data_IF_515355475617
#
_entry.id   IF_515355475617
#
_cell.length_a   1.000
_cell.length_b   1.000
_cell.length_c   1.000
_cell.angle_alpha   90.00
_cell.angle_beta   90.00
_cell.angle_gamma   90.00
#
_symmetry.space_group_name_H-M   'P 1'
#
loop_
_entity.id
_entity.type
_entity.pdbx_description
1 polymer ?
#
# COMPACT_ATOMS: atom_id res chain seq x y z
N UNK A 1 1.37 -32.44 0.77
CA UNK A 1 1.69 -31.45 1.25
C UNK A 1 2.42 -30.19 0.76
N UNK A 2 1.86 -29.21 1.08
CA UNK A 2 2.84 -27.58 0.15
C UNK A 2 4.04 -27.63 0.93
N UNK A 3 5.19 -27.75 0.02
CA UNK A 3 6.11 -27.31 0.79
C UNK A 3 6.41 -26.08 1.26
N UNK A 4 6.44 -25.73 2.54
CA UNK A 4 6.38 -24.45 3.72
C UNK A 4 5.77 -24.22 5.07
N UNK A 5 5.79 -23.24 5.78
CA UNK A 5 4.74 -23.31 6.25
C UNK A 5 3.38 -22.21 6.29
N UNK A 6 2.46 -23.41 6.57
CA UNK A 6 1.45 -22.22 6.41
C UNK A 6 0.78 -21.71 7.92
N UNK A 7 0.21 -20.60 7.60
CA UNK A 7 0.59 -19.42 8.60
C UNK A 7 -0.97 -18.57 8.40
N UNK A 8 -1.82 -18.52 9.21
CA UNK A 8 -3.03 -17.61 8.79
C UNK A 8 -2.31 -16.12 9.23
N UNK A 9 -2.74 -15.06 8.25
CA UNK A 9 -2.38 -13.75 8.71
C UNK A 9 -3.69 -13.24 8.82
N UNK A 10 -3.08 -12.48 10.05
CA UNK A 10 -3.99 -11.86 10.98
C UNK A 10 -4.54 -10.54 10.21
N UNK A 11 -5.99 -10.41 10.05
CA UNK A 11 -7.11 -9.26 9.31
C UNK A 11 -7.66 -8.88 9.82
N UNK A 12 -7.09 -7.52 9.63
CA UNK A 12 -8.05 -6.38 10.27
C UNK A 12 -9.38 -6.58 10.55
N UNK A 13 -9.70 -7.04 11.84
CA UNK A 13 -11.37 -7.59 11.72
C UNK A 13 -12.01 -7.88 12.93
N UNK A 14 -12.99 -7.57 13.01
CA UNK A 14 -14.20 -7.88 14.93
C UNK A 14 -15.54 -8.68 13.95
N UNK A 15 -14.87 -10.05 14.14
CA UNK A 15 -15.70 -10.85 13.57
C UNK A 15 -15.57 -11.28 12.42
N UNK A 16 -16.84 -10.84 11.38
CA UNK A 16 -17.06 -10.94 9.81
C UNK A 16 -16.81 -9.58 9.47
N UNK A 17 -16.66 -8.52 10.59
CA UNK A 17 -16.63 -7.46 9.85
C UNK A 17 -15.39 -6.28 9.40
N UNK A 18 -14.87 -6.00 8.68
CA UNK A 18 -13.16 -5.26 8.48
C UNK A 18 -13.17 -4.24 9.26
N UNK A 19 -12.05 -4.09 10.11
CA UNK A 19 -11.89 -3.03 10.74
C UNK A 19 -10.63 -2.07 10.14
N UNK A 20 -11.42 -0.56 9.56
CA UNK A 20 -10.44 0.10 9.08
C UNK A 20 -9.88 1.07 9.86
N UNK A 21 -8.69 2.02 9.52
CA UNK A 21 -7.54 2.66 10.40
C UNK A 21 -8.30 4.09 10.91
N UNK A 22 -10.19 4.35 10.45
CA UNK A 22 -10.43 5.08 10.79
C UNK A 22 -11.71 4.53 11.91
N UNK A 23 -11.99 3.62 11.62
CA UNK A 23 -12.71 2.60 13.12
C UNK A 23 -11.79 2.47 14.17
N UNK A 24 -10.46 2.37 13.92
CA UNK A 24 -9.48 2.09 15.36
C UNK A 24 -8.92 3.47 15.24
N UNK A 25 -8.50 4.61 14.73
CA UNK A 25 -8.27 5.77 15.16
C UNK A 25 -9.06 6.99 15.16
N UNK A 26 -10.67 6.68 15.67
CA UNK A 26 -11.66 7.50 15.00
C UNK A 26 -11.29 9.06 15.83
N UNK A 27 -11.21 9.72 14.88
CA UNK A 27 -10.67 11.55 15.25
C UNK A 27 -11.50 12.28 16.20
N UNK A 28 -12.53 11.98 16.23
CA UNK A 28 -13.74 12.26 17.34
C UNK A 28 -13.23 12.10 18.81
N UNK A 29 -13.52 13.76 19.38
CA UNK A 29 -12.58 13.76 20.87
C UNK A 29 -11.35 14.02 20.89
N UNK A 30 -10.51 14.22 19.64
CA UNK A 30 -8.94 14.18 19.98
C UNK A 30 -8.45 15.60 19.59
N UNK A 31 -9.79 16.68 19.34
CA UNK A 31 -9.54 17.70 18.92
C UNK A 31 -9.35 18.10 17.45
N UNK A 32 -9.50 16.83 16.75
CA UNK A 32 -8.69 17.08 15.54
C UNK A 32 -10.10 17.21 14.35
N UNK A 33 -9.73 18.03 13.09
CA UNK A 33 -10.72 18.35 12.10
C UNK A 33 -10.25 17.47 11.17
N UNK A 34 -11.59 16.99 10.51
CA UNK A 34 -11.35 16.13 9.09
C UNK A 34 -11.89 16.81 7.89
N UNK A 35 -11.31 17.10 6.87
CA UNK A 35 -12.11 17.62 6.06
C UNK A 35 -12.00 16.70 4.85
N UNK A 36 -13.06 16.59 4.25
CA UNK A 36 -12.83 15.13 3.19
C UNK A 36 -13.23 16.00 1.95
N UNK A 37 -12.76 15.47 0.75
CA UNK A 37 -13.01 16.27 -0.45
C UNK A 37 -12.12 17.68 -0.95
N UNK A 38 -10.81 17.61 0.16
CA UNK A 38 -10.20 18.20 -0.11
C UNK A 38 -9.11 17.72 -0.82
N UNK A 39 -8.34 17.90 -1.65
CA UNK A 39 -7.23 17.27 -2.50
C UNK A 39 -5.98 18.28 -2.34
N UNK A 40 -4.72 17.83 -1.35
CA UNK A 40 -3.95 19.12 -1.41
C UNK A 40 -3.14 18.62 -3.11
N UNK A 41 -2.73 19.94 -3.50
CA UNK A 41 -1.98 20.37 -5.29
C UNK A 41 -0.87 20.60 -4.59
N UNK A 42 0.14 21.34 -3.98
CA UNK A 42 1.14 21.60 -3.43
C UNK A 42 1.30 22.09 -2.28
N UNK A 43 2.87 21.94 -2.34
CA UNK A 43 2.77 22.41 -0.48
C UNK A 43 3.38 24.21 -0.56
N UNK A 44 2.83 24.54 0.18
CA UNK A 44 3.65 26.11 0.68
C UNK A 44 4.84 26.29 1.46
N UNK A 45 5.49 27.29 1.11
CA UNK A 45 6.69 27.83 1.00
C UNK A 45 7.05 29.56 1.90
N UNK A 46 7.68 28.91 3.47
CA UNK A 46 7.57 30.74 4.28
C UNK A 46 8.53 31.41 3.10
N UNK A 47 8.39 32.62 2.97
CA UNK A 47 9.22 33.36 1.63
C UNK A 47 9.21 32.56 0.35
N UNK A 48 8.70 31.66 0.16
CA UNK A 48 8.22 31.49 -1.32
C UNK A 48 9.35 30.53 -1.75
N UNK A 49 10.24 30.30 -0.62
CA UNK A 49 11.32 29.61 -0.97
C UNK A 49 11.58 27.87 -0.99
N UNK A 50 11.11 27.56 -2.30
CA UNK A 50 11.01 25.95 -2.26
C UNK A 50 11.89 25.16 -1.14
N UNK A 51 11.74 24.25 -0.58
CA UNK A 51 12.29 23.56 0.22
C UNK A 51 12.85 24.21 1.21
N UNK A 52 12.61 25.09 1.60
CA UNK A 52 12.91 25.98 2.49
C UNK A 52 12.39 25.64 4.39
N UNK A 53 11.39 26.66 4.84
CA UNK A 53 10.20 26.00 5.83
C UNK A 53 8.98 26.01 4.75
N UNK A 54 8.37 24.32 5.00
CA UNK A 54 6.97 24.61 4.99
C UNK A 54 6.20 24.65 5.95
N UNK A 55 5.29 25.79 5.56
CA UNK A 55 4.17 26.56 6.04
C UNK A 55 2.63 26.31 6.01
N UNK A 56 2.51 25.26 5.19
CA UNK A 56 1.31 24.85 4.73
C UNK A 56 0.73 24.16 3.52
N UNK A 57 -0.44 23.87 2.85
CA UNK A 57 -0.81 23.22 1.49
C UNK A 57 -1.81 24.02 0.87
N UNK A 58 -1.57 23.93 -0.54
CA UNK A 58 -2.80 24.51 -1.34
C UNK A 58 -3.35 23.67 -1.57
N UNK A 59 -4.84 23.64 -1.76
CA UNK A 59 -5.62 22.59 -2.12
C UNK A 59 -6.22 23.21 -3.41
N UNK A 60 -6.54 21.77 -4.56
CA UNK A 60 -7.30 22.06 -5.91
C UNK A 60 -8.17 23.21 -6.15
N UNK A 61 -9.10 23.89 -4.80
CA UNK A 61 -9.67 25.04 -5.18
C UNK A 61 -9.09 25.96 -4.89
N UNK A 62 -7.90 26.14 -4.43
CA UNK A 62 -6.96 27.06 -4.62
C UNK A 62 -6.56 27.60 -3.14
N UNK A 63 -7.96 27.00 -2.08
CA UNK A 63 -8.00 27.42 -1.11
C UNK A 63 -6.14 27.07 -0.24
N UNK A 64 -5.49 27.92 0.60
CA UNK A 64 -4.54 27.94 1.09
C UNK A 64 -4.95 27.71 2.67
N UNK A 65 -4.07 26.74 3.29
CA UNK A 65 -3.98 25.96 4.74
C UNK A 65 -2.69 26.51 5.22
N UNK A 66 -2.27 27.05 6.32
CA UNK A 66 -1.13 27.43 6.95
C UNK A 66 -1.29 26.82 8.26
N UNK A 67 0.24 25.94 8.44
CA UNK A 67 0.66 25.08 9.31
C UNK A 67 1.79 25.07 9.87
N UNK A 68 2.09 25.05 11.35
CA UNK A 68 2.95 24.89 11.15
C UNK A 68 4.46 23.66 11.65
N UNK A 69 3.74 22.63 10.89
CA UNK A 69 3.96 21.63 10.54
C UNK A 69 2.84 20.76 9.68
N UNK A 70 3.71 20.11 8.58
CA UNK A 70 2.92 19.83 7.58
C UNK A 70 3.14 18.18 7.06
N UNK A 71 2.77 16.61 7.73
CA UNK A 71 2.82 15.57 7.93
C UNK A 71 1.77 14.80 6.52
N UNK A 72 2.90 14.35 5.23
CA UNK A 72 2.29 14.22 4.33
C UNK A 72 1.65 12.49 4.99
N UNK A 73 0.90 12.11 4.51
CA UNK A 73 0.09 10.63 4.32
C UNK A 73 -0.60 10.30 3.47
N UNK A 74 -0.40 10.64 2.09
CA UNK A 74 -0.76 10.63 1.16
C UNK A 74 -0.79 9.23 -0.07
N UNK A 75 -0.11 8.57 0.67
CA UNK A 75 0.13 6.48 0.16
C UNK A 75 1.45 7.26 -0.62
N UNK A 76 1.82 6.03 -0.79
CA UNK A 76 3.56 6.10 -1.54
C UNK A 76 3.61 6.62 -3.39
N UNK A 77 2.08 6.94 -3.63
CA UNK A 77 2.04 7.38 -5.05
C UNK A 77 1.51 8.93 -4.57
N UNK A 78 0.64 8.86 -3.85
CA UNK A 78 0.63 10.50 -3.21
C UNK A 78 1.64 11.22 -3.09
N UNK A 79 2.10 10.89 -2.00
CA UNK A 79 3.00 11.66 -0.89
C UNK A 79 4.54 11.46 -2.31
N UNK A 80 4.75 10.45 -3.39
CA UNK A 80 5.56 11.18 -3.84
C UNK A 80 5.56 12.09 -5.55
N UNK A 81 3.93 11.95 -5.55
CA UNK A 81 3.49 12.67 -6.58
C UNK A 81 3.59 14.22 -5.83
N UNK A 82 3.48 14.77 -4.70
CA UNK A 82 3.15 15.85 -4.12
C UNK A 82 4.34 16.53 -3.71
N UNK A 83 5.76 15.40 -3.30
CA UNK A 83 6.60 15.87 -3.13
C UNK A 83 7.62 16.97 -4.97
N UNK A 84 7.35 15.48 -5.13
CA UNK A 84 8.19 15.96 -6.91
C UNK A 84 7.41 16.90 -7.27
N UNK A 85 6.06 16.93 -7.57
CA UNK A 85 5.35 18.38 -7.97
C UNK A 85 5.53 19.63 -7.07
N UNK A 86 6.07 19.62 -5.86
CA UNK A 86 6.88 21.15 -4.90
C UNK A 86 8.21 20.92 -5.00
N UNK A 87 9.03 20.45 -5.62
CA UNK A 87 10.01 20.60 -6.18
C UNK A 87 11.01 20.05 -5.09
N UNK A 88 10.73 18.73 -4.77
CA UNK A 88 11.47 17.81 -3.90
C UNK A 88 11.62 16.09 -4.43
N UNK A 89 12.39 16.04 -5.56
CA UNK A 89 12.95 15.18 -6.09
C UNK A 89 14.16 14.91 -6.97
N UNK A 90 14.01 14.03 -7.62
CA UNK A 90 15.07 13.80 -8.12
C UNK A 90 16.17 15.08 -9.13
N UNK A 91 15.79 15.32 -9.60
CA UNK A 91 15.85 16.76 -10.13
C UNK A 91 16.64 17.98 -9.12
N UNK A 92 16.35 18.01 -7.98
CA UNK A 92 16.70 18.34 -6.77
C UNK A 92 17.97 17.49 -5.90
N UNK A 93 18.02 16.58 -6.29
CA UNK A 93 18.59 15.55 -5.15
C UNK A 93 18.16 14.61 -4.48
N UNK A 94 17.45 14.70 -4.42
CA UNK A 94 16.25 13.64 -3.21
C UNK A 94 16.00 12.53 -4.38
N UNK A 95 16.17 11.34 -3.99
CA UNK A 95 15.62 10.03 -4.74
C UNK A 95 14.19 9.34 -4.69
N UNK A 96 13.23 10.37 -4.49
CA UNK A 96 12.23 10.30 -4.33
C UNK A 96 11.84 10.00 -5.84
N UNK A 97 10.64 8.57 -5.64
CA UNK A 97 10.46 8.00 -6.59
C UNK A 97 11.11 6.88 -6.90
N UNK A 98 12.29 6.72 -6.89
CA UNK A 98 12.94 5.87 -7.26
C UNK A 98 13.66 4.85 -6.48
N UNK A 99 13.66 3.21 -7.26
CA UNK A 99 14.12 2.52 -6.52
C UNK A 99 12.38 1.45 -5.71
N UNK A 100 12.00 1.96 -6.03
CA UNK A 100 10.53 1.59 -5.61
C UNK A 100 10.00 0.35 -5.55
N UNK A 101 9.16 -0.54 -4.43
CA UNK A 101 9.49 -1.69 -4.81
C UNK A 101 7.45 -1.97 -4.50
N UNK A 102 7.02 -2.93 -5.27
CA UNK A 102 5.70 -3.33 -4.92
C UNK A 102 5.56 -5.18 -5.01
N UNK A 103 4.55 -5.42 -4.41
CA UNK A 103 4.84 -6.93 -4.40
C UNK A 103 4.19 -7.58 -5.73
N UNK A 104 4.74 -7.75 -6.76
CA UNK A 104 4.10 -8.55 -8.03
C UNK A 104 3.56 -9.98 -7.65
N UNK A 105 1.87 -9.89 -8.31
CA UNK A 105 1.05 -10.84 -8.32
C UNK A 105 0.88 -11.49 -9.59
N UNK A 106 0.47 -12.65 -9.49
CA UNK A 106 -0.31 -13.84 -10.37
C UNK A 106 -1.91 -14.20 -9.94
N UNK A 107 -2.52 -13.75 -10.86
CA UNK A 107 -4.12 -14.37 -10.35
C UNK A 107 -4.11 -15.05 -11.22
N UNK A 108 -4.56 -16.23 -10.41
CA UNK A 108 -5.38 -17.57 -10.73
C UNK A 108 -6.55 -17.79 -11.32
N UNK A 109 -6.81 -17.85 -12.42
CA UNK A 109 -8.34 -17.65 -12.42
C UNK A 109 -9.47 -19.20 -11.81
N UNK A 110 -10.48 -19.00 -11.36
CA UNK A 110 -11.18 -20.22 -10.52
C UNK A 110 -12.70 -20.11 -11.41
N UNK A 111 -12.49 -21.45 -12.06
CA UNK A 111 -13.50 -21.43 -12.66
C UNK A 111 -15.22 -22.01 -11.43
N UNK A 112 -16.51 -21.62 -12.13
CA UNK A 112 -17.69 -21.36 -10.63
C UNK A 112 -17.86 -22.53 -10.44
N UNK A 113 -17.59 -23.58 -11.34
CA UNK A 113 -17.53 -25.10 -10.82
C UNK A 113 -16.71 -25.47 -9.51
N UNK A 114 -15.81 -25.14 -9.32
CA UNK A 114 -15.16 -25.33 -8.09
C UNK A 114 -15.62 -24.73 -7.10
N UNK A 115 -16.44 -23.80 -6.93
CA UNK A 115 -17.08 -23.61 -5.33
C UNK A 115 -18.58 -24.15 -5.66
N UNK A 116 -18.99 -25.05 -6.02
CA UNK A 116 -19.60 -25.93 -6.24
C UNK A 116 -21.36 -25.06 -5.43
N UNK A 117 -21.47 -23.88 -6.13
CA UNK A 117 -22.45 -23.18 -5.35
C UNK A 117 -22.71 -22.93 -4.55
N UNK A 118 -21.45 -23.05 -3.84
CA UNK A 118 -21.48 -22.56 -2.14
C UNK A 118 -20.37 -21.21 -2.28
N UNK A 119 -20.93 -20.19 -2.51
CA UNK A 119 -20.22 -18.89 -2.25
C UNK A 119 -20.31 -18.66 -0.82
N UNK A 120 -19.27 -18.91 0.04
CA UNK A 120 -19.42 -18.41 1.61
C UNK A 120 -19.75 -16.91 1.48
N UNK A 121 -20.04 -16.21 0.91
CA UNK A 121 -19.19 -14.64 0.76
C UNK A 121 -20.63 -14.03 -0.50
N UNK A 122 -21.49 -14.18 -0.31
CA UNK A 122 -22.16 -13.94 -1.73
C UNK A 122 -22.34 -12.64 -1.30
N UNK A 123 -22.74 -11.81 -2.90
CA UNK A 123 -22.02 -10.46 -3.44
C UNK A 123 -23.17 -9.45 -1.99
N UNK A 124 -22.40 -9.20 -1.55
CA UNK A 124 -23.50 -8.18 -0.28
C UNK A 124 -24.68 -7.22 -1.01
N UNK A 125 -25.75 -7.49 -0.59
CA UNK A 125 -26.55 -6.36 -1.23
C UNK A 125 -26.39 -4.83 -1.01
N UNK A 126 -26.96 -3.63 -1.85
CA UNK A 126 -26.07 -2.62 -1.26
C UNK A 126 -26.79 -2.16 0.12
N UNK A 127 -27.69 -2.48 0.24
CA UNK A 127 -28.25 -2.58 1.63
C UNK A 127 -27.93 -3.57 2.78
N UNK A 128 -27.14 -4.39 2.58
CA UNK A 128 -26.45 -5.61 3.39
C UNK A 128 -25.79 -5.40 4.72
N UNK A 129 -27.15 -5.81 5.91
CA UNK A 129 -26.10 -4.79 7.02
C UNK A 129 -24.56 -5.34 7.75
N UNK A 130 -23.61 -5.12 7.08
CA UNK A 130 -22.58 -5.88 7.32
C UNK A 130 -21.56 -4.66 6.34
N UNK A 131 -20.55 -4.35 6.98
CA UNK A 131 -19.37 -3.98 6.06
C UNK A 131 -18.77 -5.14 5.45
N UNK A 132 -17.77 -4.26 4.40
CA UNK A 132 -17.04 -5.03 3.60
C UNK A 132 -16.40 -6.58 4.37
N UNK A 133 -16.58 -7.32 3.52
CA UNK A 133 -15.89 -9.06 3.83
C UNK A 133 -14.88 -8.48 3.73
N UNK A 134 -14.11 -9.48 4.15
CA UNK A 134 -12.29 -9.89 4.61
C UNK A 134 -12.11 -10.12 3.10
N UNK A 135 -11.31 -9.40 2.52
CA UNK A 135 -10.83 -9.76 0.90
C UNK A 135 -10.42 -11.02 0.99
N UNK A 136 -9.39 -11.44 1.72
CA UNK A 136 -8.89 -12.42 1.78
C UNK A 136 -9.29 -13.66 3.60
N UNK A 137 -9.70 -14.78 3.60
CA UNK A 137 -9.65 -14.86 4.99
C UNK A 137 -8.68 -15.72 5.24
N UNK A 138 -7.64 -16.32 4.54
CA UNK A 138 -6.67 -17.14 4.98
C UNK A 138 -5.36 -16.89 4.04
N UNK A 139 -4.30 -16.53 4.52
CA UNK A 139 -3.30 -16.46 3.42
C UNK A 139 -2.13 -17.78 3.81
N UNK A 140 -1.71 -18.19 2.54
CA UNK A 140 -0.49 -19.67 2.91
C UNK A 140 0.54 -18.81 2.42
N UNK A 141 1.46 -19.15 3.52
CA UNK A 141 3.12 -18.51 3.12
C UNK A 141 3.53 -19.60 2.80
N UNK A 142 4.55 -19.66 1.91
CA UNK A 142 5.73 -20.31 1.12
C UNK A 142 6.92 -19.84 1.51
N UNK A 143 7.85 -20.20 1.80
CA UNK A 143 9.10 -20.14 2.21
C UNK A 143 9.79 -21.49 1.05
N UNK A 144 10.64 -21.54 -0.25
CA UNK A 144 10.96 -22.34 -1.07
C UNK A 144 12.25 -22.05 -0.96
N UNK A 145 12.81 -23.27 -1.55
CA UNK A 145 14.50 -23.36 -1.49
C UNK A 145 15.62 -22.52 -1.60
N UNK A 146 14.75 -21.35 -2.55
CA UNK A 146 15.72 -20.63 -3.07
C UNK A 146 15.90 -19.14 -2.49
N UNK A 147 14.52 -19.24 -0.89
CA UNK A 147 14.72 -17.77 0.01
C UNK A 147 13.76 -16.77 -0.80
N UNK A 148 12.99 -17.40 -1.59
CA UNK A 148 11.42 -16.84 -2.37
C UNK A 148 10.49 -16.89 -1.36
N UNK A 149 9.98 -15.78 -1.07
CA UNK A 149 8.99 -15.74 -0.09
C UNK A 149 8.04 -15.49 -0.33
N UNK A 150 6.46 -16.30 -1.00
CA UNK A 150 5.12 -16.01 -1.94
C UNK A 150 4.27 -16.49 -0.93
N UNK A 151 2.86 -15.39 -0.58
CA UNK A 151 1.90 -15.98 -0.45
C UNK A 151 0.99 -16.47 -1.72
N UNK A 152 0.28 -17.72 -1.35
CA UNK A 152 -1.03 -18.11 -2.13
C UNK A 152 -2.44 -17.50 -1.35
N UNK A 153 -2.72 -16.49 -2.15
CA UNK A 153 -4.16 -15.65 -1.85
C UNK A 153 -5.12 -15.96 -2.04
N UNK A 154 -6.26 -17.14 -1.48
CA UNK A 154 -7.67 -17.16 -2.21
C UNK A 154 -8.30 -16.27 -1.90
N UNK A 155 -8.57 -15.05 -2.97
CA UNK A 155 -9.53 -13.88 -2.38
C UNK A 155 -10.84 -14.78 -2.42
N UNK A 156 -11.71 -14.29 -0.96
CA UNK A 156 -13.17 -14.68 -0.80
C UNK A 156 -14.01 -14.38 -1.71
N UNK A 157 -13.87 -12.88 -1.80
CA UNK A 157 -14.70 -12.70 -3.37
C UNK A 157 -14.15 -11.67 -4.79
N UNK A 158 -15.22 -11.88 -5.63
CA UNK A 158 -14.18 -11.04 -6.63
C UNK A 158 -14.10 -9.92 -6.29
N UNK A 159 -12.78 -9.24 -7.10
CA UNK A 159 -12.37 -7.96 -6.63
C UNK A 159 -13.79 -6.53 -7.06
N UNK A 160 -14.34 -7.10 -8.32
CA UNK A 160 -15.04 -6.35 -8.91
C UNK A 160 -16.41 -6.30 -7.46
N UNK A 161 -16.73 -6.91 -6.77
CA UNK A 161 -17.56 -6.73 -5.42
C UNK A 161 -17.48 -5.57 -4.42
N UNK A 162 -15.98 -5.35 -4.20
CA UNK A 162 -15.68 -4.39 -3.08
C UNK A 162 -14.97 -3.45 -3.48
N UNK A 163 -14.36 -3.25 -4.95
CA UNK A 163 -13.92 -2.00 -5.71
C UNK A 163 -14.69 -1.69 -6.84
N UNK A 164 -15.20 -0.45 -6.43
CA UNK A 164 -16.20 0.63 -7.19
C UNK A 164 -15.19 0.78 -8.89
N UNK A 165 -16.11 0.20 -9.82
CA UNK A 165 -15.56 0.89 -11.25
C UNK A 165 -14.59 -0.33 -11.74
N UNK A 166 -14.54 -1.23 -11.14
CA UNK A 166 -13.90 -2.90 -11.53
C UNK A 166 -14.90 -3.57 -12.70
N UNK A 167 -14.37 -4.27 -13.87
CA UNK A 167 -15.19 -4.76 -14.42
C UNK A 167 -15.21 -6.48 -14.09
N UNK A 168 -16.15 -6.52 -14.49
CA UNK A 168 -17.00 -8.38 -13.47
C UNK A 168 -15.48 -9.27 -14.07
N UNK A 169 -14.98 -9.96 -12.93
CA UNK A 169 -13.97 -11.17 -12.69
C UNK A 169 -14.55 -12.51 -12.04
N UNK A 170 -14.11 -13.39 -12.59
CA UNK A 170 -14.23 -15.02 -11.62
C UNK A 170 -13.45 -14.28 -9.94
N UNK A 171 -13.47 -15.38 -9.56
CA UNK A 171 -13.02 -15.92 -8.36
C UNK A 171 -11.43 -16.40 -8.81
N UNK A 172 -10.26 -15.77 -7.82
CA UNK A 172 -9.02 -16.00 -8.07
C UNK A 172 -8.09 -16.28 -6.81
N UNK A 173 -7.02 -17.01 -7.20
CA UNK A 173 -6.02 -17.12 -6.43
C UNK A 173 -4.89 -16.54 -6.60
N UNK A 174 -4.44 -15.45 -6.07
CA UNK A 174 -3.48 -14.56 -6.14
C UNK A 174 -1.98 -15.65 -5.40
N UNK A 175 -0.79 -15.37 -6.17
CA UNK A 175 0.56 -15.99 -5.92
C UNK A 175 1.20 -14.51 -6.06
N UNK A 176 1.58 -13.98 -4.91
CA UNK A 176 2.20 -12.93 -4.87
C UNK A 176 3.63 -13.13 -4.21
N UNK A 177 4.81 -12.69 -4.61
CA UNK A 177 6.22 -12.99 -4.15
C UNK A 177 6.59 -11.35 -3.34
N UNK A 178 7.10 -11.73 -1.98
CA UNK A 178 6.59 -11.24 -0.74
C UNK A 178 8.43 -10.73 -0.25
N UNK A 179 9.19 -10.92 -1.36
CA UNK A 179 10.43 -10.28 -1.21
C UNK A 179 11.10 -10.03 -2.71
N UNK A 180 10.52 -9.69 -3.46
CA UNK A 180 10.95 -9.31 -4.78
C UNK A 180 12.25 -8.07 -4.94
N UNK A 181 13.19 -8.64 -6.12
CA UNK A 181 14.60 -7.97 -6.11
C UNK A 181 14.13 -7.11 -7.35
N UNK A 182 13.41 -6.62 -8.04
CA UNK A 182 12.79 -5.87 -8.79
C UNK A 182 12.65 -4.22 -8.14
N UNK A 183 13.31 -3.67 -9.06
CA UNK A 183 13.31 -2.00 -8.87
C UNK A 183 12.43 -1.33 -9.53
N UNK A 184 11.54 -0.67 -8.87
CA UNK A 184 10.65 -0.06 -10.04
C UNK A 184 11.40 1.53 -9.62
N UNK A 185 10.24 2.58 -10.39
CA UNK A 185 10.16 3.91 -10.14
C UNK A 185 8.71 4.56 -10.23
N UNK A 186 8.67 5.96 -9.80
CA UNK A 186 7.29 6.43 -9.85
C UNK A 186 7.57 8.26 -10.47
N UNK A 187 6.76 8.33 -11.24
CA UNK A 187 6.81 9.96 -12.27
C UNK A 187 6.13 10.72 -11.41
N UNK A 188 6.64 12.09 -11.70
CA UNK A 188 5.95 13.31 -10.98
C UNK A 188 4.54 13.28 -11.37
N UNK A 189 4.09 12.92 -12.28
CA UNK A 189 2.12 12.70 -12.57
C UNK A 189 1.93 11.22 -11.76
N UNK A 190 2.55 10.95 -11.13
CA UNK A 190 1.89 9.76 -10.39
C UNK A 190 2.36 8.13 -11.13
N UNK A 191 2.66 8.59 -12.28
CA UNK A 191 2.85 7.24 -13.12
C UNK A 191 3.26 6.15 -12.45
N UNK A 192 3.14 4.85 -12.06
CA UNK A 192 3.99 3.65 -12.03
C UNK A 192 4.64 2.84 -12.79
N UNK A 193 6.31 2.92 -12.87
CA UNK A 193 6.98 2.07 -13.40
C UNK A 193 7.74 1.11 -12.41
N UNK A 194 7.08 -0.47 -12.59
CA UNK A 194 7.45 -1.59 -11.87
C UNK A 194 8.57 -2.06 -13.14
N UNK A 195 8.93 -3.46 -12.16
CA UNK A 195 10.49 -4.12 -12.62
C UNK A 195 9.51 -5.27 -13.19
N UNK A 196 10.00 -5.38 -14.70
CA UNK A 196 9.94 -6.53 -14.80
C UNK A 196 11.22 -8.02 -15.07
N UNK A 197 11.63 -7.96 -13.72
CA UNK A 197 13.01 -8.73 -13.29
C UNK A 197 12.62 -10.62 -13.68
N UNK A 198 13.48 -10.44 -14.29
CA UNK A 198 13.40 -11.90 -15.08
C UNK A 198 13.52 -13.11 -13.80
N UNK A 199 14.16 -12.88 -12.37
CA UNK A 199 14.47 -13.91 -11.36
C UNK A 199 12.77 -13.48 -10.86
N UNK A 200 12.15 -12.43 -10.04
CA UNK A 200 10.55 -12.48 -9.64
C UNK A 200 9.84 -12.96 -10.77
N UNK A 201 9.94 -12.95 -12.26
CA UNK A 201 9.08 -13.48 -13.21
C UNK A 201 9.29 -15.03 -13.20
N UNK A 202 10.30 -15.35 -12.72
CA UNK A 202 10.85 -16.69 -12.73
C UNK A 202 10.02 -17.40 -11.72
N UNK A 203 10.03 -17.20 -10.01
CA UNK A 203 9.68 -18.14 -9.21
C UNK A 203 8.17 -17.63 -9.03
N UNK A 204 7.42 -16.55 -9.81
CA UNK A 204 6.02 -16.17 -9.64
C UNK A 204 5.45 -17.00 -10.70
N UNK A 205 5.73 -17.33 -11.67
CA UNK A 205 5.59 -18.62 -13.19
C UNK A 205 5.33 -20.00 -12.27
N UNK A 206 6.58 -20.32 -11.87
CA UNK A 206 6.43 -21.26 -11.21
C UNK A 206 5.84 -21.54 -10.09
N UNK A 207 5.33 -20.74 -9.09
CA UNK A 207 4.21 -21.03 -8.11
C UNK A 207 2.93 -21.02 -8.52
N UNK A 208 2.98 -20.35 -9.61
CA UNK A 208 1.63 -19.75 -10.41
C UNK A 208 1.53 -21.37 -11.13
N UNK A 209 1.80 -22.01 -12.11
CA UNK A 209 2.10 -23.56 -12.02
C UNK A 209 1.66 -24.55 -10.81
N UNK A 210 2.72 -24.15 -10.38
CA UNK A 210 2.31 -25.46 -9.41
C UNK A 210 0.76 -25.45 -8.69
N UNK A 211 0.30 -24.04 -8.00
CA UNK A 211 -0.77 -23.87 -7.64
C UNK A 211 -2.01 -24.18 -8.77
N UNK A 212 -1.97 -23.83 -9.83
CA UNK A 212 -2.71 -23.99 -11.07
C UNK A 212 -2.95 -25.88 -11.50
N UNK A 213 -1.34 -27.05 -11.16
CA UNK A 213 -1.71 -28.18 -11.32
C UNK A 213 -2.10 -28.60 -10.51
N UNK A 214 -1.91 -28.10 -9.35
CA UNK A 214 -2.66 -29.00 -7.69
C UNK A 214 -4.05 -28.69 -7.91
N UNK A 215 -4.55 -27.80 -8.41
CA UNK A 215 -6.05 -27.18 -8.40
C UNK A 215 -6.77 -27.93 -9.36
N UNK A 216 -5.74 -28.91 -10.66
CA UNK A 216 -6.29 -28.75 -11.90
C UNK A 216 -7.27 -27.85 -12.95
N UNK A 217 -6.32 -26.70 -12.41
CA UNK A 217 -6.81 -25.55 -13.39
C UNK A 217 -5.92 -24.83 -14.46
N UNK A 218 -6.00 -24.91 -15.69
CA UNK A 218 -6.20 -24.72 -17.19
C UNK A 218 -4.43 -23.62 -16.64
N UNK A 219 -4.19 -22.91 -15.92
CA UNK A 219 -2.98 -22.50 -15.52
C UNK A 219 -3.52 -20.92 -16.45
N UNK A 220 -4.13 -20.50 -16.69
CA UNK A 220 -4.43 -18.91 -16.99
C UNK A 220 -4.29 -17.98 -16.02
N UNK A 221 -3.47 -16.68 -15.74
CA UNK A 221 -3.05 -16.38 -15.07
C UNK A 221 -2.62 -14.49 -15.26
N UNK A 222 -3.98 -13.52 -14.73
CA UNK A 222 -3.84 -12.28 -14.96
C UNK A 222 -2.37 -11.68 -14.34
N UNK A 223 -1.26 -10.92 -15.04
CA UNK A 223 -0.53 -10.13 -14.43
C UNK A 223 -1.05 -9.47 -13.38
N UNK A 224 -0.66 -9.14 -12.05
CA UNK A 224 -1.26 -8.16 -11.04
C UNK A 224 -0.43 -7.77 -10.10
N UNK A 225 -0.70 -6.71 -9.00
CA UNK A 225 -0.01 -6.34 -7.72
C UNK A 225 -1.00 -6.29 -6.67
N UNK A 226 0.19 -6.55 -5.40
CA UNK A 226 -0.30 -6.79 -4.28
C UNK A 226 -1.13 -5.28 -3.74
N UNK A 227 -0.94 -3.99 -4.59
CA UNK A 227 -1.45 -2.92 -4.11
C UNK A 227 -0.56 -2.26 -2.74
N UNK A 228 0.46 -2.98 -2.61
CA UNK A 228 1.85 -2.45 -1.38
C UNK A 228 2.69 -1.93 -1.62
N UNK A 229 2.77 -0.97 -3.13
CA UNK A 229 3.86 -0.10 -3.29
C UNK A 229 4.33 0.66 -2.14
N UNK A 230 5.88 0.56 -2.10
CA UNK A 230 6.20 1.04 -0.66
C UNK A 230 7.33 1.83 -0.78
N UNK A 231 8.56 2.72 -0.02
CA UNK A 231 9.61 3.37 0.15
C UNK A 231 10.12 4.13 -1.36
N UNK A 232 8.87 5.02 -1.68
CA UNK A 232 9.03 6.17 -2.26
C UNK A 232 9.77 7.53 -1.64
N UNK A 233 9.74 7.73 -0.38
CA UNK A 233 10.55 8.50 0.22
C UNK A 233 11.04 7.92 1.33
N UNK A 234 11.98 6.91 1.19
CA UNK A 234 12.54 6.23 2.11
C UNK A 234 13.61 6.83 3.37
N UNK A 235 13.02 6.59 4.51
CA UNK A 235 13.67 6.85 6.12
C UNK A 235 15.58 6.29 5.36
N UNK A 236 15.98 7.49 5.70
CA UNK A 236 17.67 7.18 5.55
C UNK A 236 18.50 7.71 4.05
N UNK A 237 17.33 7.95 3.12
CA UNK A 237 17.98 8.77 1.68
C UNK A 237 16.97 9.65 1.64
N UNK A 238 15.79 9.82 1.51
CA UNK A 238 14.88 11.41 1.41
C UNK A 238 14.58 11.69 3.08
N UNK A 239 14.56 11.04 4.05
CA UNK A 239 13.67 10.83 5.29
C UNK A 239 15.37 11.29 6.21
N UNK A 240 14.73 11.74 7.89
CA UNK A 240 15.55 11.28 9.06
C UNK A 240 14.74 10.44 8.92
N UNK A 241 15.42 9.66 10.56
CA UNK A 241 14.72 8.50 11.75
C UNK A 241 13.14 8.99 12.10
N UNK A 242 13.08 10.57 12.03
CA UNK A 242 11.80 11.04 12.93
C UNK A 242 11.21 11.51 11.73
N UNK A 243 11.12 10.80 10.17
CA UNK A 243 10.17 11.28 9.19
C UNK A 243 10.20 12.39 8.52
N UNK A 244 11.31 13.26 9.05
CA UNK A 244 11.69 14.96 8.38
C UNK A 244 12.05 14.92 6.84
N UNK A 245 11.92 15.48 6.08
CA UNK A 245 12.51 15.68 4.84
C UNK A 245 13.55 16.16 4.84
N UNK A 246 14.69 15.31 4.72
CA UNK A 246 16.21 16.13 4.75
C UNK A 246 16.18 17.38 3.83
N UNK A 247 17.06 18.05 4.70
CA UNK A 247 17.41 19.39 3.85
C UNK A 247 15.60 20.68 4.28
N UNK A 248 14.64 20.19 4.90
CA UNK A 248 13.40 20.80 4.49
C UNK A 248 12.86 21.21 6.30
N UNK A 249 12.82 22.39 6.02
CA UNK A 249 12.24 22.69 8.06
C UNK A 249 10.78 22.45 7.49
N UNK A 250 10.07 22.22 8.90
CA UNK A 250 8.28 22.41 8.80
C UNK A 250 7.50 21.01 8.09
N UNK A 251 8.19 19.74 7.07
CA UNK A 251 7.40 18.67 6.57
C UNK A 251 8.00 17.17 6.82
N UNK A 252 7.18 16.58 7.03
CA UNK A 252 7.19 15.45 7.00
C UNK A 252 6.34 14.20 6.79
N UNK A 253 7.12 12.61 6.59
CA UNK A 253 6.23 12.00 6.12
C UNK A 253 5.77 10.82 7.02
N UNK A 254 4.83 9.74 6.91
CA UNK A 254 4.19 9.46 7.65
C UNK A 254 3.01 8.16 7.33
N UNK A 255 3.87 7.77 5.80
CA UNK A 255 3.04 6.67 5.28
C UNK A 255 3.95 5.62 4.79
N UNK A 256 3.42 4.92 3.98
CA UNK A 256 4.38 3.65 3.18
C UNK A 256 5.35 4.14 2.15
N UNK A 257 5.56 5.56 2.15
CA UNK A 257 6.45 5.58 1.35
C UNK A 257 8.01 5.78 1.85
N UNK A 258 8.10 6.53 3.39
CA UNK A 258 9.01 6.29 4.55
C UNK A 258 9.19 4.70 4.42
N UNK A 259 8.83 3.69 4.31
CA UNK A 259 9.26 2.38 4.85
C UNK A 259 10.74 2.31 3.88
N UNK A 260 11.65 1.81 4.33
CA UNK A 260 13.09 1.88 3.94
C UNK A 260 13.21 0.44 3.21
N UNK A 261 12.47 -0.77 3.21
CA UNK A 261 12.27 -1.19 2.57
C UNK A 261 10.54 -2.17 2.17
N UNK A 262 10.02 -2.94 1.28
CA UNK A 262 9.23 -3.17 1.18
C UNK A 262 9.19 -4.29 2.36
N UNK A 263 8.11 -4.45 3.17
CA UNK A 263 7.81 -5.78 4.28
C UNK A 263 7.71 -7.05 3.41
N UNK A 264 7.90 -7.89 4.07
CA UNK A 264 7.31 -9.44 3.37
C UNK A 264 6.01 -9.84 3.86
N UNK A 265 5.24 -8.81 3.70
CA UNK A 265 3.85 -8.90 4.07
C UNK A 265 3.06 -8.21 3.59
N UNK A 266 1.58 -7.78 3.99
CA UNK A 266 1.22 -7.22 3.46
C UNK A 266 1.54 -5.94 4.33
N UNK A 267 1.67 -4.75 4.34
CA UNK A 267 2.67 -2.87 4.65
C UNK A 267 1.88 -2.68 5.51
N UNK A 268 0.31 -2.99 5.72
CA UNK A 268 -0.40 -2.13 6.37
C UNK A 268 -0.23 -2.06 8.25
N UNK A 269 0.11 -3.05 8.61
CA UNK A 269 0.79 -3.16 10.04
C UNK A 269 1.98 -2.15 10.02
N UNK A 270 2.79 -2.71 9.45
CA UNK A 270 4.15 -2.15 8.90
C UNK A 270 3.96 -0.44 9.16
N UNK A 271 3.05 -0.23 7.87
CA UNK A 271 3.05 1.13 8.12
C UNK A 271 2.20 2.11 9.28
N UNK A 272 1.42 1.40 10.11
CA UNK A 272 0.96 1.78 11.16
C UNK A 272 1.40 2.03 12.09
N UNK A 273 2.67 0.67 12.89
CA UNK A 273 3.48 0.86 13.77
C UNK A 273 4.52 2.07 13.60
N UNK A 274 4.87 2.16 12.03
CA UNK A 274 5.67 3.37 11.73
C UNK A 274 5.31 4.17 12.03
N UNK A 275 3.67 4.75 11.68
CA UNK A 275 3.04 6.07 12.31
C UNK A 275 3.04 6.40 13.25
N UNK A 276 2.75 5.24 14.10
CA UNK A 276 2.63 5.57 15.79
C UNK A 276 4.04 6.52 16.69
N UNK A 277 5.08 5.36 15.72
CA UNK A 277 6.43 5.12 16.10
C UNK A 277 7.11 7.25 16.00
N UNK A 278 6.33 7.51 14.54
CA UNK A 278 6.54 9.06 14.15
C UNK A 278 5.78 9.57 14.90
N UNK A 279 4.55 9.80 15.19
CA UNK A 279 4.03 10.66 16.09
C UNK A 279 4.45 10.57 17.03
N UNK A 280 4.90 9.85 18.13
CA UNK A 280 5.67 9.96 19.33
C UNK A 280 6.86 10.29 18.95
N UNK A 281 7.51 10.97 18.06
CA UNK A 281 8.88 11.40 18.04
C UNK A 281 8.26 12.90 18.14
N UNK A 282 7.33 13.22 17.05
CA UNK A 282 6.37 14.33 16.58
C UNK A 282 5.96 15.16 18.34
N UNK A 283 5.66 14.24 18.89
CA UNK A 283 5.11 14.87 20.38
C UNK A 283 6.30 15.21 20.90
N UNK A 284 7.14 14.33 21.17
CA UNK A 284 8.36 14.56 21.87
C UNK A 284 8.64 15.55 21.96
N UNK A 285 9.56 16.09 20.50
CA UNK A 285 9.85 17.26 19.80
C UNK A 285 9.34 18.53 20.02
N UNK A 286 7.87 18.17 19.84
CA UNK A 286 6.84 19.54 20.19
C UNK A 286 6.55 20.11 21.29
N UNK A 287 7.78 19.03 22.32
CA UNK A 287 7.14 20.02 24.19
C UNK A 287 6.29 20.93 24.09
N UNK A 288 4.86 20.78 24.06
CA UNK A 288 3.51 21.68 24.05
C UNK A 288 3.56 22.70 24.93
#
# INVERSE_FOLDING_TARGET
AVPGRVSAIGQARRGPRRVTAFDAWDPSGAGARVRTGAQVRSLRWEGGRVAGRCDGVVLDDDEEIGAGQVVLCAGAIGTAALLMGSGIGPSTGHPVGHGVQEHPELLVDLPADVLSGRDPYPRPGPDAPGGLPPLLSHVVRLQLAAAAEVEIRPYAVPLHHVIPGLEPAPHRIGVALMNPVGRGRIGDDGTVHLSEDPHDAAVLAGVAAMVAERMGLDGDATVSTSQHLSGTARVGEVLDDSGRVLGVQGLRVADASALPSLPRCGPYYTVLAVAEDLATRVIAERAW
#
